data_IF_855545312087
#
_entry.id   IF_855545312087
#
_cell.length_a   1.000
_cell.length_b   1.000
_cell.length_c   1.000
_cell.angle_alpha   90.00
_cell.angle_beta   90.00
_cell.angle_gamma   90.00
#
_symmetry.space_group_name_H-M   'P 1'
#
loop_
_entity.id
_entity.type
_entity.pdbx_description
1 polymer ?
#
# COMPACT_ATOMS: atom_id res chain seq x y z
N UNK A 1 -35.10 -78.38 -27.34
CA UNK A 1 -36.65 -78.38 -27.48
C UNK A 1 -37.02 -77.38 -26.06
N UNK A 2 -36.81 -75.96 -26.84
CA UNK A 2 -37.42 -74.76 -25.51
C UNK A 2 -38.65 -74.14 -26.27
N UNK A 3 -39.70 -73.82 -25.64
CA UNK A 3 -40.89 -73.22 -26.44
C UNK A 3 -41.26 -72.23 -25.65
N UNK A 4 -40.58 -71.12 -25.67
CA UNK A 4 -41.50 -69.93 -24.96
C UNK A 4 -42.42 -69.19 -25.90
N UNK A 5 -43.15 -69.08 -24.60
CA UNK A 5 -44.30 -68.59 -25.06
C UNK A 5 -44.36 -67.15 -25.65
N UNK A 6 -44.57 -67.02 -26.81
CA UNK A 6 -44.85 -65.72 -27.18
C UNK A 6 -46.26 -64.73 -26.55
N UNK A 7 -45.93 -64.03 -25.40
CA UNK A 7 -46.34 -63.10 -24.65
C UNK A 7 -46.79 -61.90 -25.53
N UNK A 8 -47.35 -62.02 -26.50
CA UNK A 8 -48.06 -60.85 -27.57
C UNK A 8 -46.89 -59.87 -28.06
N UNK A 9 -47.10 -59.11 -28.80
CA UNK A 9 -46.30 -58.29 -29.73
C UNK A 9 -46.85 -56.79 -29.30
N UNK A 10 -45.81 -56.54 -28.44
CA UNK A 10 -46.23 -55.11 -27.82
C UNK A 10 -46.46 -54.26 -28.65
N UNK A 11 -47.61 -53.43 -28.77
CA UNK A 11 -48.36 -52.56 -29.73
C UNK A 11 -47.29 -50.96 -29.71
N UNK A 12 -46.55 -51.28 -30.76
CA UNK A 12 -45.92 -49.97 -30.96
C UNK A 12 -46.47 -48.38 -30.89
N UNK A 13 -46.32 -47.24 -30.15
CA UNK A 13 -46.83 -46.64 -30.14
C UNK A 13 -47.11 -45.23 -31.36
N UNK A 14 -48.27 -44.80 -31.62
CA UNK A 14 -48.64 -44.43 -32.64
C UNK A 14 -48.26 -42.94 -33.28
N UNK A 15 -47.41 -42.56 -32.54
CA UNK A 15 -45.72 -41.76 -32.42
C UNK A 15 -45.11 -41.74 -31.81
N UNK A 16 -43.40 -41.65 -32.27
CA UNK A 16 -42.25 -41.45 -31.93
C UNK A 16 -42.34 -40.20 -30.57
N UNK A 17 -43.60 -39.07 -31.05
CA UNK A 17 -43.42 -37.87 -30.48
C UNK A 17 -44.22 -37.44 -29.02
N UNK A 18 -45.17 -38.49 -28.77
CA UNK A 18 -46.33 -38.31 -27.40
C UNK A 18 -45.26 -39.25 -25.93
N UNK A 19 -43.80 -39.53 -26.24
CA UNK A 19 -43.58 -40.65 -25.39
C UNK A 19 -43.02 -39.57 -24.00
N UNK A 20 -43.58 -39.35 -22.85
CA UNK A 20 -43.30 -38.85 -22.05
C UNK A 20 -43.15 -36.83 -21.63
N UNK A 21 -43.93 -36.97 -21.01
CA UNK A 21 -43.61 -35.36 -20.27
C UNK A 21 -42.37 -35.11 -19.48
N UNK A 22 -41.43 -36.00 -19.92
CA UNK A 22 -40.32 -35.54 -19.53
C UNK A 22 -39.56 -34.72 -20.20
N UNK A 23 -39.22 -33.59 -20.15
CA UNK A 23 -38.28 -32.64 -20.36
C UNK A 23 -37.03 -33.24 -20.55
N UNK A 24 -36.38 -33.34 -22.10
CA UNK A 24 -35.39 -33.60 -22.23
C UNK A 24 -34.22 -32.86 -22.02
N UNK A 25 -33.99 -32.40 -20.98
CA UNK A 25 -32.50 -31.64 -20.87
C UNK A 25 -31.40 -32.40 -20.92
N UNK A 26 -31.13 -32.92 -21.94
CA UNK A 26 -29.54 -33.37 -22.46
C UNK A 26 -28.42 -32.38 -22.10
N UNK A 27 -27.87 -32.43 -20.42
CA UNK A 27 -27.14 -31.23 -20.11
C UNK A 27 -25.92 -31.79 -19.65
N UNK A 28 -25.03 -31.76 -21.37
CA UNK A 28 -24.06 -32.36 -21.26
C UNK A 28 -23.16 -31.64 -20.65
N UNK A 29 -23.38 -30.83 -19.64
CA UNK A 29 -22.29 -30.60 -18.24
C UNK A 29 -21.54 -31.17 -17.88
N UNK A 30 -20.08 -30.82 -17.82
CA UNK A 30 -19.06 -30.87 -17.16
C UNK A 30 -18.52 -30.08 -15.90
N UNK A 31 -18.17 -30.11 -14.91
CA UNK A 31 -17.20 -29.12 -14.04
C UNK A 31 -16.08 -29.11 -14.67
N UNK A 32 -15.36 -27.89 -14.55
CA UNK A 32 -14.64 -27.16 -14.77
C UNK A 32 -14.38 -25.90 -13.59
N UNK A 33 -12.59 -25.86 -13.13
CA UNK A 33 -12.30 -25.13 -12.47
C UNK A 33 -11.52 -23.92 -12.69
N UNK A 34 -12.25 -22.82 -12.22
CA UNK A 34 -12.28 -21.94 -12.48
C UNK A 34 -10.98 -20.67 -11.38
N UNK A 35 -9.67 -20.86 -11.58
CA UNK A 35 -8.85 -20.56 -10.80
C UNK A 35 -7.91 -19.30 -11.04
N UNK A 36 -8.01 -18.12 -10.01
CA UNK A 36 -6.91 -16.83 -10.18
C UNK A 36 -5.92 -16.34 -8.71
N UNK A 37 -4.51 -16.53 -9.20
CA UNK A 37 -3.56 -15.90 -7.93
C UNK A 37 -3.58 -14.39 -7.81
N UNK A 38 -3.55 -13.35 -6.87
CA UNK A 38 -3.62 -12.48 -6.45
C UNK A 38 -2.49 -12.27 -5.45
N UNK A 39 -1.10 -11.96 -5.91
CA UNK A 39 -0.06 -11.78 -5.69
C UNK A 39 0.16 -9.98 -4.46
N UNK A 40 0.43 -10.09 -3.60
CA UNK A 40 0.73 -9.02 -2.72
C UNK A 40 1.73 -8.02 -3.40
N UNK A 41 0.93 -6.95 -3.53
CA UNK A 41 1.74 -5.32 -3.82
C UNK A 41 1.03 -3.99 -3.81
N UNK A 42 2.52 -3.27 -2.75
CA UNK A 42 2.43 -2.07 -2.77
C UNK A 42 2.42 -0.98 -4.09
N UNK A 43 1.86 0.08 -3.93
CA UNK A 43 2.63 1.52 -4.04
C UNK A 43 2.29 2.30 -2.97
N UNK A 44 3.20 3.24 -3.33
CA UNK A 44 3.07 4.58 -2.49
C UNK A 44 3.78 5.69 -3.19
N UNK A 45 3.56 6.90 -2.91
CA UNK A 45 3.66 7.92 -3.08
C UNK A 45 3.97 9.08 -2.45
N UNK A 46 4.52 10.35 -2.48
CA UNK A 46 4.65 11.50 -1.17
C UNK A 46 3.43 12.28 -2.21
N UNK A 47 2.20 12.58 -1.30
CA UNK A 47 1.10 13.51 -1.86
C UNK A 47 1.58 15.13 -1.76
N UNK A 48 2.31 15.60 -0.31
CA UNK A 48 2.38 16.53 -0.20
C UNK A 48 3.99 16.56 0.25
N UNK A 49 5.03 18.16 -0.55
CA UNK A 49 6.38 17.83 0.08
C UNK A 49 5.92 18.79 1.27
N UNK A 50 7.10 18.26 2.07
CA UNK A 50 7.27 18.78 3.90
C UNK A 50 7.69 20.30 3.64
N UNK A 51 7.25 21.76 4.02
CA UNK A 51 7.43 22.56 3.96
C UNK A 51 8.02 23.41 5.26
N UNK A 52 9.12 23.68 6.06
CA UNK A 52 8.92 24.46 7.21
C UNK A 52 8.50 25.70 6.87
N UNK A 53 8.49 26.65 5.68
CA UNK A 53 8.42 27.94 5.71
C UNK A 53 9.12 28.68 5.46
N UNK A 54 8.74 29.96 5.43
CA UNK A 54 10.01 31.28 5.50
C UNK A 54 10.36 31.17 7.21
N UNK A 55 11.72 31.24 7.43
CA UNK A 55 12.22 31.48 8.79
C UNK A 55 13.34 33.03 8.75
N UNK A 56 12.64 33.62 9.68
CA UNK A 56 13.01 34.75 10.06
C UNK A 56 14.93 34.86 10.68
N UNK A 57 15.72 34.50 9.77
CA UNK A 57 17.36 34.97 10.11
C UNK A 57 17.92 33.62 11.55
N UNK A 58 16.62 33.29 12.75
CA UNK A 58 16.89 32.48 13.41
C UNK A 58 16.02 31.71 13.47
N UNK A 59 15.94 29.93 14.11
CA UNK A 59 14.78 28.93 14.74
C UNK A 59 14.92 29.17 16.29
N UNK A 60 14.40 30.23 16.92
CA UNK A 60 14.46 30.21 18.24
C UNK A 60 13.39 29.06 19.00
N UNK A 61 12.23 29.13 18.56
CA UNK A 61 11.55 27.69 18.77
C UNK A 61 11.08 27.12 17.77
N UNK A 62 10.84 25.71 18.38
CA UNK A 62 10.95 23.85 17.20
C UNK A 62 9.91 24.49 16.14
N UNK A 63 10.43 24.46 14.75
CA UNK A 63 8.93 24.42 14.00
C UNK A 63 8.50 23.66 13.35
N UNK A 64 6.76 23.40 14.09
CA UNK A 64 6.62 21.84 13.73
C UNK A 64 5.38 21.89 12.00
N UNK A 65 5.90 20.86 11.22
CA UNK A 65 5.05 21.09 10.30
C UNK A 65 4.76 19.61 9.86
N UNK A 66 3.85 19.62 8.72
CA UNK A 66 3.24 17.40 8.54
C UNK A 66 3.23 17.70 7.10
N UNK A 67 3.57 16.58 6.53
CA UNK A 67 2.91 15.91 5.25
C UNK A 67 2.52 14.73 5.15
N UNK A 68 1.93 14.04 4.04
CA UNK A 68 1.11 12.74 4.03
C UNK A 68 2.05 12.22 2.52
N UNK A 69 2.03 10.74 2.87
CA UNK A 69 2.26 9.31 2.31
C UNK A 69 0.96 8.87 1.76
N UNK A 70 0.33 8.79 0.35
CA UNK A 70 -0.63 7.58 0.22
C UNK A 70 0.19 6.67 -0.39
N UNK A 71 -1.03 5.54 0.30
CA UNK A 71 -0.26 4.36 -0.35
C UNK A 71 -1.38 3.01 -0.78
N UNK A 72 -1.09 2.41 -1.33
CA UNK A 72 -2.58 1.40 -2.03
C UNK A 72 -1.75 -0.01 -1.53
N UNK A 73 -2.48 -0.49 -1.00
CA UNK A 73 -1.61 -2.45 -0.96
C UNK A 73 -2.77 -3.03 -1.01
N UNK A 74 -2.66 -4.40 -2.30
CA UNK A 74 -3.54 -5.26 -1.86
C UNK A 74 -4.43 -6.11 -0.50
N UNK A 75 -5.31 -6.16 -0.40
CA UNK A 75 -5.88 -6.34 0.68
C UNK A 75 -5.38 -7.66 1.66
N UNK A 76 -5.17 -7.30 2.95
CA UNK A 76 -4.42 -8.08 3.64
C UNK A 76 -2.97 -8.31 3.95
N UNK A 77 -2.21 -7.16 2.60
CA UNK A 77 -0.96 -7.01 2.47
C UNK A 77 -0.44 -7.10 3.83
N UNK A 78 0.47 -7.02 4.36
CA UNK A 78 1.34 -6.49 5.86
C UNK A 78 2.48 -5.71 5.14
N UNK A 79 2.19 -4.35 5.20
CA UNK A 79 3.55 -3.30 4.81
C UNK A 79 4.10 -2.81 5.97
N UNK A 80 5.46 -2.23 5.83
CA UNK A 80 6.25 -1.45 6.60
C UNK A 80 6.93 -0.63 5.26
N UNK A 81 7.18 1.01 5.96
CA UNK A 81 7.39 2.11 5.43
C UNK A 81 8.51 2.50 6.12
N UNK A 82 9.41 2.98 5.36
CA UNK A 82 10.72 3.57 5.97
C UNK A 82 11.23 4.98 5.38
N UNK A 83 11.70 5.51 6.00
CA UNK A 83 12.11 7.26 6.09
C UNK A 83 14.12 6.98 5.62
N UNK A 84 14.67 7.00 4.98
CA UNK A 84 16.24 6.93 4.85
C UNK A 84 16.31 8.59 5.81
N UNK A 85 17.71 9.16 5.83
CA UNK A 85 18.18 10.27 6.51
C UNK A 85 18.12 11.44 6.05
N UNK A 86 17.88 10.82 4.45
CA UNK A 86 18.22 12.50 3.59
C UNK A 86 19.08 11.59 2.82
N UNK A 87 19.31 12.97 1.78
CA UNK A 87 20.67 13.37 1.02
C UNK A 87 21.94 13.94 1.45
N UNK A 88 21.59 14.85 2.93
CA UNK A 88 22.57 15.54 3.37
C UNK A 88 22.98 15.41 5.02
N UNK A 89 22.48 14.18 5.11
CA UNK A 89 22.30 13.61 6.35
C UNK A 89 23.87 14.13 7.04
N UNK A 90 23.79 14.03 8.35
CA UNK A 90 25.13 13.83 9.24
C UNK A 90 25.12 12.51 10.25
N UNK A 91 25.77 11.74 10.17
CA UNK A 91 25.52 10.24 10.68
C UNK A 91 23.72 10.19 10.92
N UNK A 92 22.95 9.86 11.60
CA UNK A 92 21.29 9.55 11.58
C UNK A 92 20.38 10.90 12.18
N UNK A 93 21.32 12.53 11.57
CA UNK A 93 20.69 13.59 11.71
C UNK A 93 20.18 13.92 10.48
N UNK A 94 19.20 14.12 10.30
CA UNK A 94 18.54 14.71 8.60
C UNK A 94 18.77 16.06 8.69
N UNK A 95 19.88 16.14 7.45
CA UNK A 95 19.83 17.78 7.06
C UNK A 95 19.07 18.89 5.87
N UNK A 96 19.14 19.91 6.15
CA UNK A 96 18.50 20.24 4.62
C UNK A 96 19.62 21.24 4.38
N UNK A 97 20.12 21.23 3.39
CA UNK A 97 21.33 21.93 2.69
C UNK A 97 21.30 23.73 2.12
N UNK A 98 21.72 24.22 2.57
CA UNK A 98 22.07 25.56 1.71
C UNK A 98 22.31 25.10 0.08
N UNK A 99 21.20 26.33 -0.64
CA UNK A 99 21.59 25.80 -1.97
C UNK A 99 22.96 26.24 -2.85
N UNK A 100 23.67 27.15 -2.10
CA UNK A 100 25.03 27.78 -2.98
C UNK A 100 26.38 28.07 -1.58
N UNK A 101 26.32 26.94 -0.37
CA UNK A 101 27.11 27.05 0.51
C UNK A 101 26.77 25.53 1.35
N UNK A 102 27.58 25.01 1.97
CA UNK A 102 27.72 24.32 3.44
C UNK A 102 27.54 24.61 4.51
N UNK A 103 26.23 25.03 4.54
CA UNK A 103 25.07 25.24 5.49
C UNK A 103 24.08 24.32 5.85
N UNK A 104 23.72 24.43 6.72
CA UNK A 104 22.76 23.43 7.14
C UNK A 104 21.79 23.55 8.04
N UNK A 105 20.22 23.26 8.16
CA UNK A 105 19.31 23.36 8.63
C UNK A 105 19.35 21.69 9.27
N UNK A 106 19.23 21.31 10.81
CA UNK A 106 18.86 20.13 10.79
C UNK A 106 17.17 20.17 11.17
N UNK A 107 16.76 18.98 10.92
CA UNK A 107 15.61 18.64 11.20
C UNK A 107 15.40 17.42 11.15
N UNK A 108 14.16 16.47 11.94
CA UNK A 108 13.57 15.20 12.22
C UNK A 108 12.07 14.78 11.80
N UNK A 109 11.56 13.76 11.37
CA UNK A 109 10.34 13.28 10.54
C UNK A 109 10.35 12.19 11.80
N UNK A 110 8.69 12.19 11.88
CA UNK A 110 8.01 11.36 13.47
C UNK A 110 6.78 10.66 12.93
N UNK A 111 6.72 9.71 13.02
CA UNK A 111 5.65 8.68 12.56
C UNK A 111 4.29 8.90 13.91
N UNK A 112 4.66 9.99 14.83
CA UNK A 112 3.25 10.35 15.41
C UNK A 112 3.60 11.81 15.62
N UNK A 113 2.04 12.17 16.53
CA UNK A 113 1.73 13.76 16.93
C UNK A 113 2.38 14.58 17.80
N UNK A 114 2.83 13.56 18.77
CA UNK A 114 3.84 13.82 19.87
C UNK A 114 5.57 13.62 19.55
N UNK A 115 5.76 13.11 18.29
CA UNK A 115 6.87 13.09 17.78
C UNK A 115 8.41 12.57 19.06
N UNK A 116 7.63 11.73 19.60
CA UNK A 116 8.45 10.86 20.34
C UNK A 116 9.45 9.45 19.22
N UNK A 117 8.43 9.61 18.60
CA UNK A 117 8.84 7.97 17.32
C UNK A 117 9.49 8.38 16.11
N UNK A 118 10.91 8.66 16.59
CA UNK A 118 11.68 8.95 15.01
C UNK A 118 11.59 7.71 13.72
N UNK A 119 10.64 8.46 12.80
CA UNK A 119 10.33 7.51 11.72
C UNK A 119 12.03 7.36 11.00
N UNK A 120 12.52 5.95 10.82
CA UNK A 120 13.57 5.43 10.00
C UNK A 120 13.56 4.50 8.82
N UNK A 121 14.60 3.74 9.47
CA UNK A 121 14.43 2.54 8.24
C UNK A 121 14.68 1.11 8.86
N UNK A 122 14.85 1.40 9.74
CA UNK A 122 14.61 -0.75 10.64
C UNK A 122 13.57 -1.00 11.14
N UNK A 123 13.05 -2.12 9.96
CA UNK A 123 12.02 -2.64 10.80
C UNK A 123 11.36 -3.15 12.02
N UNK A 124 10.25 -2.96 12.72
CA UNK A 124 10.17 -3.10 14.30
C UNK A 124 10.68 -2.20 14.94
N UNK A 125 11.56 -1.32 14.66
CA UNK A 125 12.19 -0.29 15.25
C UNK A 125 11.73 0.82 15.22
N UNK A 126 11.91 1.36 14.26
CA UNK A 126 11.21 3.02 13.60
C UNK A 126 11.23 3.05 12.32
N UNK A 127 10.37 1.82 11.99
CA UNK A 127 9.20 2.08 10.91
C UNK A 127 7.86 1.95 11.22
N UNK A 128 7.05 2.56 10.08
CA UNK A 128 5.66 2.70 10.24
C UNK A 128 4.68 1.48 9.50
N UNK A 129 4.64 0.32 10.53
CA UNK A 129 3.90 -0.76 9.90
C UNK A 129 2.13 -0.71 9.81
N UNK A 130 1.84 -1.30 8.60
CA UNK A 130 -0.09 -1.04 8.52
C UNK A 130 0.06 -2.86 7.77
N UNK A 131 -1.50 -2.52 7.15
CA UNK A 131 -2.15 -3.84 6.73
C UNK A 131 -2.91 -3.13 5.89
N UNK A 132 -2.35 -3.66 4.62
CA UNK A 132 -3.82 -2.88 3.30
C UNK A 132 -4.98 -3.62 3.16
N UNK A 133 -6.18 -2.69 2.99
CA UNK A 133 -7.43 -3.07 2.68
C UNK A 133 -8.23 -3.02 1.50
N UNK A 134 -7.02 -3.25 0.04
CA UNK A 134 -7.52 -2.89 -0.94
C UNK A 134 -7.89 -1.78 -1.29
N UNK A 135 -7.67 -0.49 -0.64
CA UNK A 135 -8.18 0.82 -1.12
C UNK A 135 -6.71 1.67 -0.64
N UNK A 136 -6.77 2.94 -0.49
CA UNK A 136 -5.48 4.18 -1.05
C UNK A 136 -5.77 4.49 1.04
N UNK A 137 -4.48 4.36 1.51
CA UNK A 137 -4.29 4.58 2.87
C UNK A 137 -3.63 5.49 2.77
N UNK A 138 -3.82 6.70 3.80
CA UNK A 138 -2.86 7.72 3.75
C UNK A 138 -2.30 7.88 5.00
N UNK A 139 -1.00 8.01 5.49
CA UNK A 139 -0.44 8.16 6.62
C UNK A 139 0.58 9.79 6.30
N UNK A 140 0.47 10.21 7.89
CA UNK A 140 1.37 11.11 8.42
C UNK A 140 2.30 11.70 8.36
N UNK A 141 3.13 12.22 8.32
CA UNK A 141 4.86 12.46 8.11
C UNK A 141 5.05 13.97 9.13
N UNK A 142 5.34 13.72 10.75
CA UNK A 142 5.05 14.51 11.80
C UNK A 142 6.90 15.45 11.36
N UNK A 143 6.79 16.41 11.04
CA UNK A 143 8.54 17.30 10.67
C UNK A 143 8.39 18.31 11.98
N UNK A 144 9.83 18.08 12.50
CA UNK A 144 10.09 18.99 13.11
C UNK A 144 11.76 19.66 12.87
N UNK A 145 11.96 20.66 12.73
CA UNK A 145 13.66 21.62 12.87
C UNK A 145 13.04 22.33 14.29
N UNK A 146 14.19 21.63 15.09
CA UNK A 146 14.53 21.99 16.34
C UNK A 146 14.66 23.09 16.44
N UNK A 147 14.62 23.95 17.48
CA UNK A 147 15.72 25.08 18.39
C UNK A 147 16.93 24.49 19.37
N UNK A 148 17.51 25.61 19.10
CA UNK A 148 18.04 26.90 19.00
C UNK A 148 19.00 26.41 17.19
N UNK A 149 18.83 26.96 16.10
CA UNK A 149 19.76 27.17 14.74
C UNK A 149 19.40 28.49 14.26
N UNK A 150 21.03 29.19 13.77
CA UNK A 150 21.30 30.33 13.42
C UNK A 150 21.80 29.93 11.71
N UNK A 151 20.57 30.15 10.89
CA UNK A 151 21.11 29.27 9.29
C UNK A 151 21.09 31.42 8.90
N UNK A 152 21.60 30.97 7.54
CA UNK A 152 21.82 32.02 6.99
C UNK A 152 21.02 32.08 6.02
N UNK A 153 21.01 33.35 5.44
CA UNK A 153 19.90 33.81 4.21
C UNK A 153 20.06 33.04 2.88
N UNK A 154 18.96 32.01 2.69
CA UNK A 154 18.38 31.13 1.17
C UNK A 154 18.12 30.30 1.64
N UNK A 155 18.07 29.16 0.30
CA UNK A 155 16.96 28.33 0.36
C UNK A 155 17.78 27.21 0.81
N UNK A 156 16.63 25.85 1.69
CA UNK A 156 17.31 24.95 1.99
C UNK A 156 16.66 23.67 1.35
N UNK A 157 17.31 22.64 1.00
CA UNK A 157 16.55 21.58 0.24
C UNK A 157 16.71 20.07 0.79
N UNK A 158 16.33 19.13 1.21
CA UNK A 158 16.81 17.81 1.19
C UNK A 158 16.00 17.05 0.60
N UNK A 159 15.95 15.67 0.14
CA UNK A 159 15.60 14.31 -0.36
C UNK A 159 15.68 13.18 0.39
N UNK A 160 14.60 13.21 0.87
CA UNK A 160 14.31 11.94 1.39
C UNK A 160 13.92 10.64 0.92
N UNK A 161 14.30 9.47 0.63
CA UNK A 161 13.54 8.22 0.02
C UNK A 161 12.76 7.79 1.43
N UNK A 162 11.64 7.17 0.39
CA UNK A 162 10.50 6.33 1.31
C UNK A 162 10.64 4.80 0.42
N UNK A 163 10.95 3.97 1.32
CA UNK A 163 10.94 2.89 1.36
C UNK A 163 9.57 2.21 1.51
N UNK A 164 8.99 1.23 1.03
CA UNK A 164 8.29 -0.02 1.51
C UNK A 164 8.69 -1.46 1.53
N UNK A 165 8.33 -2.15 2.53
CA UNK A 165 8.63 -3.46 2.08
C UNK A 165 7.06 -4.56 2.91
N UNK A 166 6.93 -5.54 2.04
CA UNK A 166 5.69 -5.85 1.80
C UNK A 166 5.63 -7.52 1.20
#
# INVERSE_FOLDING_TARGET
SYNESITGMPSLPSSCTAGGTGSKTASNAFPFTASATVPARCNAYVTTDLDFGSIAGSIDTAIDRSSTISLACTNRTAWNIGLDNGSNASGSVRRMRHASSANYIDYELYSNTGRSNRWGTVIGVDTLSGTGNGTTQTVTVYGRAPAPQLPIAGAYTDTVTVSITY
#
